data_IF_745945232449
#
_entry.id   IF_745945232449
#
_cell.length_a   1.000
_cell.length_b   1.000
_cell.length_c   1.000
_cell.angle_alpha   90.00
_cell.angle_beta   90.00
_cell.angle_gamma   90.00
#
_symmetry.space_group_name_H-M   'P 1'
#
loop_
_entity.id
_entity.type
_entity.pdbx_description
1 polymer ?
#
# COMPACT_ATOMS: atom_id res chain seq x y z
N UNK A 1 13.10 -22.16 0.45
CA UNK A 1 14.41 -21.25 0.92
C UNK A 1 13.26 -20.21 1.65
N UNK A 2 14.01 -19.18 2.44
CA UNK A 2 13.39 -18.44 3.53
C UNK A 2 13.17 -17.56 2.44
N UNK A 3 11.62 -17.14 1.75
CA UNK A 3 10.64 -16.12 1.25
C UNK A 3 11.61 -15.29 1.80
N UNK A 4 12.65 -14.56 0.82
CA UNK A 4 13.16 -13.25 0.90
C UNK A 4 12.02 -12.61 1.05
N UNK A 5 12.14 -11.05 2.19
CA UNK A 5 11.04 -10.49 1.73
C UNK A 5 10.93 -9.54 0.35
N UNK A 6 9.50 -9.81 -0.40
CA UNK A 6 10.42 -9.36 -1.76
C UNK A 6 9.24 -7.78 -1.53
N UNK A 7 10.39 -6.40 -1.91
CA UNK A 7 9.53 -5.42 -1.81
C UNK A 7 8.65 -4.71 -2.69
N UNK A 8 8.45 -5.41 -3.90
CA UNK A 8 7.50 -5.13 -4.93
C UNK A 8 6.01 -5.80 -4.66
N UNK A 9 6.20 -6.76 -3.48
CA UNK A 9 5.09 -7.21 -3.22
C UNK A 9 4.41 -6.44 -1.91
N UNK A 10 5.52 -5.43 -1.36
CA UNK A 10 4.47 -5.36 -0.08
C UNK A 10 4.27 -3.45 -0.74
N UNK A 11 4.68 -3.21 -1.73
CA UNK A 11 4.74 -1.87 -2.41
C UNK A 11 3.25 -2.32 -3.09
N UNK A 12 3.08 -3.67 -3.72
CA UNK A 12 1.38 -3.78 -4.58
C UNK A 12 0.88 -3.86 -3.40
N UNK A 13 0.49 -4.94 -2.12
CA UNK A 13 -0.13 -4.96 -1.27
C UNK A 13 -0.33 -3.57 -0.30
N UNK A 14 0.30 -2.22 -0.46
CA UNK A 14 0.37 -1.34 0.31
C UNK A 14 -0.79 -0.39 -0.46
N UNK A 15 -0.56 -0.45 -1.91
CA UNK A 15 -1.10 0.10 -2.81
C UNK A 15 -2.87 0.02 -3.12
N UNK A 16 -3.10 -1.38 -2.93
CA UNK A 16 -4.36 -2.29 -2.61
C UNK A 16 -5.16 -1.74 -1.42
N UNK A 17 -4.64 -1.92 -0.92
CA UNK A 17 -4.88 -1.54 0.83
C UNK A 17 -5.53 -0.06 0.98
N UNK A 18 -4.32 0.61 0.53
CA UNK A 18 -4.70 2.00 0.65
C UNK A 18 -6.38 2.68 -0.38
N UNK A 19 -5.85 1.89 -1.61
CA UNK A 19 -7.39 2.18 -2.15
C UNK A 19 -8.87 1.00 -1.45
N UNK A 20 -8.61 0.81 -0.55
CA UNK A 20 -9.76 0.41 0.49
C UNK A 20 -9.58 -1.23 0.17
N UNK A 21 -8.76 -2.34 -0.85
CA UNK A 21 -9.07 -3.43 -0.38
C UNK A 21 -8.31 -4.27 1.02
N UNK A 22 -9.43 -5.64 0.76
CA UNK A 22 -9.58 -5.85 2.12
C UNK A 22 -8.07 -7.21 2.57
N UNK A 23 -7.36 -7.06 3.33
CA UNK A 23 -5.97 -7.79 3.70
C UNK A 23 -6.50 -9.29 3.42
N UNK A 24 -7.78 -9.57 3.52
CA UNK A 24 -8.39 -11.22 3.13
C UNK A 24 -7.68 -11.48 1.38
N UNK A 25 -8.48 -10.42 0.59
CA UNK A 25 -8.55 -10.56 -0.35
C UNK A 25 -6.94 -10.52 -1.07
N UNK A 26 -6.14 -9.31 -0.54
CA UNK A 26 -5.05 -9.20 -0.85
C UNK A 26 -4.23 -10.11 -0.86
N UNK A 27 -4.16 -10.76 0.06
CA UNK A 27 -3.35 -11.92 0.69
C UNK A 27 -4.01 -13.37 -0.22
N UNK A 28 -4.77 -13.43 -0.84
CA UNK A 28 -5.59 -14.21 -1.79
C UNK A 28 -4.34 -14.04 -3.21
N UNK A 29 -4.88 -12.37 -3.76
CA UNK A 29 -3.89 -12.28 -4.74
C UNK A 29 -2.34 -12.38 -4.61
N UNK A 30 -2.08 -11.98 -3.70
CA UNK A 30 -0.66 -11.98 -3.66
C UNK A 30 -0.04 -13.33 -3.10
N UNK A 31 -0.82 -14.34 -3.05
CA UNK A 31 -0.07 -15.81 -2.77
C UNK A 31 0.55 -15.63 -1.36
N UNK A 32 0.04 -15.08 -0.45
CA UNK A 32 1.24 -15.15 0.74
C UNK A 32 -0.62 -15.35 1.91
N UNK A 33 0.03 -15.49 3.25
CA UNK A 33 -0.93 -15.63 4.65
C UNK A 33 -1.50 -13.81 5.19
N UNK A 34 -2.55 -14.16 5.01
CA UNK A 34 -2.91 -12.65 6.18
C UNK A 34 -1.95 -12.29 7.02
N UNK A 35 -1.40 -13.21 7.53
CA UNK A 35 -0.62 -12.68 8.89
C UNK A 35 0.98 -11.77 7.59
N UNK A 36 0.93 -12.66 6.85
CA UNK A 36 2.08 -11.71 6.17
C UNK A 36 2.33 -10.11 5.84
N UNK A 37 0.61 -10.31 5.75
CA UNK A 37 0.40 -8.53 5.43
C UNK A 37 0.30 -7.87 6.52
N UNK A 38 0.38 -8.08 7.66
CA UNK A 38 0.08 -7.60 9.10
C UNK A 38 1.39 -7.31 9.53
N UNK A 39 2.28 -8.06 9.12
CA UNK A 39 3.82 -8.02 9.20
C UNK A 39 4.72 -7.19 8.77
N UNK A 40 3.93 -7.17 7.53
CA UNK A 40 4.43 -6.09 6.11
C UNK A 40 3.95 -4.45 6.37
N UNK A 41 2.71 -4.33 6.93
CA UNK A 41 2.23 -3.08 7.59
C UNK A 41 3.10 -2.52 8.26
N UNK A 42 4.44 -3.34 9.39
CA UNK A 42 5.46 -2.99 10.16
C UNK A 42 6.58 -2.46 9.31
N UNK A 43 6.85 -3.08 8.14
CA UNK A 43 8.32 -2.55 7.54
C UNK A 43 8.50 -0.62 7.49
N UNK A 44 9.79 -0.62 6.98
CA UNK A 44 9.62 0.43 6.21
C UNK A 44 9.11 0.94 5.17
N UNK A 45 9.11 -0.04 4.26
CA UNK A 45 9.17 0.09 2.78
C UNK A 45 7.65 0.65 2.50
N UNK A 46 6.72 -0.45 3.70
CA UNK A 46 5.21 -0.19 3.60
C UNK A 46 5.04 1.57 4.15
N UNK A 47 5.54 1.61 5.61
CA UNK A 47 5.16 3.30 6.16
C UNK A 47 5.66 4.09 5.07
N UNK A 48 7.10 4.10 4.38
CA UNK A 48 7.68 5.21 3.17
C UNK A 48 6.63 5.15 1.80
N UNK A 49 6.01 4.28 1.49
CA UNK A 49 5.23 4.28 0.40
C UNK A 49 3.67 4.52 0.61
N UNK A 50 3.06 4.13 1.66
CA UNK A 50 2.02 4.87 2.42
C UNK A 50 2.05 5.92 2.29
N UNK A 51 2.84 6.97 2.78
CA UNK A 51 3.22 8.59 2.87
C UNK A 51 3.04 9.07 1.89
N UNK A 52 3.71 7.99 1.12
CA UNK A 52 3.88 8.59 -0.43
C UNK A 52 2.55 9.06 -1.11
N UNK A 53 1.62 7.92 -1.08
CA UNK A 53 0.16 8.06 -1.50
C UNK A 53 -0.04 8.74 -0.62
N UNK A 54 -0.47 9.00 0.66
CA UNK A 54 -0.78 9.96 1.30
C UNK A 54 -0.39 11.69 0.48
N UNK A 55 0.73 11.98 0.35
CA UNK A 55 1.17 12.71 0.11
C UNK A 55 0.59 13.21 -1.50
N UNK A 56 0.39 12.08 -2.39
CA UNK A 56 0.17 12.25 -3.63
C UNK A 56 -1.75 12.54 -3.34
N UNK A 57 -1.94 11.63 -2.89
CA UNK A 57 -3.46 12.05 -2.77
C UNK A 57 -3.99 13.70 -2.38
N UNK A 58 -3.14 14.07 -1.54
CA UNK A 58 -3.50 15.21 -0.98
C UNK A 58 -3.07 16.59 -2.25
N UNK A 59 -1.99 16.28 -2.41
CA UNK A 59 -1.80 17.12 -4.07
C UNK A 59 -2.82 17.05 -4.65
N UNK A 60 -2.84 15.87 -5.28
CA UNK A 60 -4.54 15.86 -6.27
C UNK A 60 -5.68 16.75 -6.00
N UNK A 61 -6.23 16.98 -4.56
CA UNK A 61 -6.75 17.16 -4.04
C UNK A 61 -6.90 18.92 -4.40
N UNK A 62 -5.82 19.28 -3.89
CA UNK A 62 -5.20 20.83 -4.19
C UNK A 62 -5.75 21.17 -5.51
N UNK A 63 -5.02 20.41 -6.25
CA UNK A 63 -4.74 20.95 -7.76
C UNK A 63 -6.15 20.35 -8.25
N UNK A 64 -7.07 19.71 -8.33
CA UNK A 64 -8.70 19.67 -8.36
C UNK A 64 -9.57 20.78 -7.57
N UNK A 65 -9.01 21.61 -6.11
CA UNK A 65 -9.82 22.68 -6.33
C UNK A 65 -9.12 24.01 -6.69
N UNK A 66 -7.65 24.25 -7.03
CA UNK A 66 -7.76 25.27 -7.86
C UNK A 66 -7.73 25.73 -9.06
N UNK A 67 -8.01 24.10 -9.74
CA UNK A 67 -8.72 24.10 -11.27
C UNK A 67 -10.48 24.31 -11.43
N UNK A 68 -11.30 24.55 -9.96
CA UNK A 68 -11.85 25.05 -10.46
C UNK A 68 -12.52 25.93 -9.92
N UNK A 69 -12.03 27.00 -9.55
CA UNK A 69 -11.94 28.07 -9.69
C UNK A 69 -11.49 29.67 -10.50
#
# INVERSE_FOLDING_TARGET
MPKSLNPKNIIAACRLHFYGDELQDIAMLLDVAPSTLTRWKKTDIWINYEAKLIDEWHQQQHENENTRN
#
